data_IF_300404795156
#
_entry.id   IF_300404795156
#
_cell.length_a   1.000
_cell.length_b   1.000
_cell.length_c   1.000
_cell.angle_alpha   90.00
_cell.angle_beta   90.00
_cell.angle_gamma   90.00
#
_symmetry.space_group_name_H-M   'P 1'
#
loop_
_entity.id
_entity.type
_entity.pdbx_description
1 polymer ?
#
# COMPACT_ATOMS: atom_id res chain seq x y z
N UNK A 1 -5.18 3.04 12.57
CA UNK A 1 -4.00 4.26 12.16
C UNK A 1 -3.35 4.44 13.89
N UNK A 2 -4.04 4.38 14.94
CA UNK A 2 -2.95 4.49 16.37
C UNK A 2 -2.15 3.53 16.31
N UNK A 3 -3.21 1.85 16.25
CA UNK A 3 -2.27 0.70 16.22
C UNK A 3 -2.07 0.35 15.08
N UNK A 4 -1.18 -1.01 14.83
CA UNK A 4 -1.28 -1.58 13.50
C UNK A 4 -0.59 -1.19 12.44
N UNK A 5 -0.20 -1.94 11.14
CA UNK A 5 0.81 -1.72 9.69
C UNK A 5 0.44 -0.79 9.49
N UNK A 6 -0.33 0.23 9.13
CA UNK A 6 -0.87 1.73 8.60
C UNK A 6 -0.92 2.67 9.72
N UNK A 7 0.35 2.86 10.19
CA UNK A 7 -0.16 3.24 11.79
C UNK A 7 0.58 4.83 10.64
N UNK A 8 -0.43 6.13 11.57
CA UNK A 8 -0.71 7.65 10.67
C UNK A 8 0.45 7.99 10.45
N UNK A 9 1.96 8.12 11.43
CA UNK A 9 3.06 8.46 10.93
C UNK A 9 4.21 8.00 10.50
N UNK A 10 4.30 6.69 10.86
CA UNK A 10 5.60 5.84 10.50
C UNK A 10 5.31 4.99 9.30
N UNK A 11 3.85 5.07 8.74
CA UNK A 11 3.48 4.32 7.57
C UNK A 11 4.05 5.58 6.34
N UNK A 12 3.16 6.53 6.40
CA UNK A 12 3.74 7.63 6.02
C UNK A 12 5.27 8.06 5.61
N UNK A 13 5.99 7.74 6.35
CA UNK A 13 7.46 8.15 6.66
C UNK A 13 8.06 6.65 5.98
N UNK A 14 7.78 5.56 5.92
CA UNK A 14 8.59 4.04 4.83
C UNK A 14 7.93 4.69 3.17
N UNK A 15 6.12 5.07 3.38
CA UNK A 15 5.86 5.01 2.01
C UNK A 15 7.06 5.99 1.55
N UNK A 16 6.92 7.52 1.95
CA UNK A 16 8.17 8.69 1.59
C UNK A 16 9.14 8.08 0.88
N UNK A 17 10.11 7.18 1.72
CA UNK A 17 11.19 6.50 1.46
C UNK A 17 11.50 5.59 0.41
N UNK A 18 10.33 4.63 0.01
CA UNK A 18 9.57 3.88 -1.06
C UNK A 18 10.00 5.10 -2.19
N UNK A 19 9.02 5.64 -2.15
CA UNK A 19 8.98 7.05 -3.08
C UNK A 19 9.89 7.58 -3.59
N UNK A 20 10.86 7.91 -3.25
CA UNK A 20 12.47 8.59 -2.57
C UNK A 20 13.08 7.35 -3.58
N UNK A 21 12.78 5.96 -3.51
CA UNK A 21 13.91 4.81 -4.20
C UNK A 21 13.39 4.71 -5.65
N UNK A 22 12.31 4.71 -5.84
CA UNK A 22 11.31 4.32 -7.05
C UNK A 22 11.53 5.97 -8.19
N UNK A 23 11.28 7.02 -7.47
CA UNK A 23 10.77 8.10 -8.15
C UNK A 23 11.60 9.31 -8.25
N UNK A 24 12.68 9.36 -7.17
CA UNK A 24 13.52 10.45 -6.40
C UNK A 24 12.16 11.01 -5.34
N UNK A 25 13.10 12.04 -4.99
CA UNK A 25 12.53 13.17 -3.97
C UNK A 25 11.14 13.55 -4.35
N UNK A 26 9.87 13.31 -3.46
CA UNK A 26 8.58 13.92 -4.30
C UNK A 26 8.22 15.44 -4.18
N UNK A 27 7.81 15.96 -4.79
CA UNK A 27 7.24 17.32 -4.64
C UNK A 27 6.73 17.47 -3.38
N UNK A 28 6.28 18.94 -2.75
CA UNK A 28 5.90 19.00 -1.84
C UNK A 28 4.27 18.63 -1.83
N UNK A 29 3.57 18.48 -2.91
CA UNK A 29 1.96 18.42 -2.99
C UNK A 29 2.32 16.60 -3.16
N UNK A 30 2.49 16.29 -3.84
CA UNK A 30 2.98 14.50 -3.30
C UNK A 30 3.49 13.71 -2.08
N UNK A 31 4.67 14.73 -1.56
CA UNK A 31 4.52 14.71 0.06
C UNK A 31 3.21 15.06 0.68
N UNK A 32 2.77 15.69 0.79
CA UNK A 32 0.55 15.48 1.44
C UNK A 32 0.32 14.97 1.06
N UNK A 33 -0.02 14.49 -0.32
CA UNK A 33 -0.62 12.99 -0.97
C UNK A 33 -0.04 11.76 -0.28
N UNK A 34 1.33 11.41 -0.10
CA UNK A 34 1.51 10.27 0.78
C UNK A 34 1.45 10.35 1.89
N UNK A 35 1.27 11.71 2.59
CA UNK A 35 0.38 11.91 4.50
C UNK A 35 -0.86 11.11 3.95
N UNK A 36 -1.62 11.49 3.12
CA UNK A 36 -3.13 11.83 3.73
C UNK A 36 -4.09 10.29 2.95
N UNK A 37 -3.04 9.36 2.15
CA UNK A 37 -3.22 8.71 1.21
C UNK A 37 -4.92 7.33 2.26
N UNK A 38 -3.99 7.38 3.00
CA UNK A 38 -4.82 6.19 4.03
C UNK A 38 -6.00 7.17 5.50
N UNK A 39 -5.89 8.29 5.06
CA UNK A 39 -6.87 9.25 6.19
C UNK A 39 -7.93 8.19 5.90
N UNK A 40 -8.35 7.63 4.91
CA UNK A 40 -9.75 6.83 5.27
C UNK A 40 -10.05 5.79 6.02
N UNK A 41 -8.79 5.58 6.49
CA UNK A 41 -8.92 4.07 7.52
C UNK A 41 -9.37 4.98 8.96
N UNK A 42 -9.45 6.00 9.06
CA UNK A 42 -9.60 6.86 10.38
C UNK A 42 -11.12 6.55 11.33
N UNK A 43 -12.28 5.99 10.17
CA UNK A 43 -13.32 5.88 9.92
C UNK A 43 -13.75 4.62 9.90
N UNK A 44 -12.77 3.56 9.77
CA UNK A 44 -13.19 2.53 9.48
C UNK A 44 -13.06 1.45 10.67
N UNK A 45 -14.03 0.72 10.81
CA UNK A 45 -14.70 -0.01 12.11
C UNK A 45 -13.80 -1.27 11.34
N UNK A 46 -13.75 -2.21 10.41
CA UNK A 46 -13.08 -3.09 9.57
C UNK A 46 -12.32 -2.56 8.52
N UNK A 47 -10.87 -2.89 8.62
CA UNK A 47 -9.61 -2.29 7.54
C UNK A 47 -10.02 -3.23 5.86
N UNK A 48 -10.34 -4.63 6.56
CA UNK A 48 -11.05 -5.13 5.19
C UNK A 48 -12.54 -5.42 5.29
N UNK A 49 -13.56 -4.66 5.64
CA UNK A 49 -14.49 -4.75 5.42
C UNK A 49 -14.99 -3.52 4.04
N UNK A 50 -16.33 -3.53 3.26
CA UNK A 50 -16.76 -2.52 2.53
C UNK A 50 -16.51 -1.24 3.44
N UNK A 51 -16.26 -1.15 3.78
CA UNK A 51 -15.71 0.55 4.97
C UNK A 51 -14.58 0.64 4.38
N UNK A 52 -13.93 -0.35 4.97
CA UNK A 52 -11.83 -0.21 4.69
C UNK A 52 -11.86 -0.15 3.64
N UNK A 53 -12.12 -0.92 2.17
CA UNK A 53 -12.09 -0.58 0.83
C UNK A 53 -12.22 0.87 0.53
N UNK A 54 -13.06 1.29 0.94
CA UNK A 54 -13.40 2.94 1.08
C UNK A 54 -12.00 3.95 1.16
N UNK A 55 -11.14 3.32 2.01
CA UNK A 55 -10.41 4.06 2.53
C UNK A 55 -9.40 5.10 1.38
N UNK A 56 -9.46 5.13 0.18
CA UNK A 56 -8.84 5.34 -0.80
C UNK A 56 -9.99 7.38 -0.89
N UNK A 57 -11.21 7.17 -0.77
CA UNK A 57 -11.72 8.32 -1.36
C UNK A 57 -11.33 9.59 -0.21
N UNK A 58 -11.61 9.22 0.88
CA UNK A 58 -11.13 10.59 1.93
C UNK A 58 -10.03 11.02 1.32
N UNK A 59 -9.02 10.22 1.28
CA UNK A 59 -7.47 11.07 0.97
C UNK A 59 -7.50 11.63 -0.43
N UNK A 60 -8.13 10.75 -1.39
CA UNK A 60 -8.46 11.07 -2.57
C UNK A 60 -9.28 12.74 -2.55
N UNK A 61 -10.63 12.73 -1.71
CA UNK A 61 -11.09 14.23 -1.78
C UNK A 61 -10.11 15.38 -1.44
N UNK A 62 -9.80 15.37 -0.50
CA UNK A 62 -8.99 16.32 -0.11
C UNK A 62 -7.99 16.81 -0.96
N UNK A 63 -7.26 15.74 -1.21
CA UNK A 63 -5.99 16.29 -2.85
C UNK A 63 -6.44 16.69 -3.80
N UNK A 64 -7.95 15.91 -4.23
CA UNK A 64 -8.48 16.79 -5.66
C UNK A 64 -8.64 18.38 -4.95
N UNK A 65 -9.58 18.63 -4.02
CA UNK A 65 -9.91 19.93 -3.64
C UNK A 65 -8.88 20.71 -3.53
N UNK A 66 -7.42 20.11 -2.96
CA UNK A 66 -6.47 21.05 -2.88
C UNK A 66 -5.10 21.15 -4.24
N UNK A 67 -5.43 20.20 -4.78
CA UNK A 67 -4.41 20.38 -5.79
C UNK A 67 -4.64 20.03 -7.39
N UNK A 68 -6.18 19.54 -7.35
CA UNK A 68 -6.98 19.14 -8.74
C UNK A 68 -7.12 17.57 -9.17
N UNK A 69 -7.83 17.09 -10.06
CA UNK A 69 -7.68 15.64 -9.99
C UNK A 69 -6.87 14.79 -10.72
N UNK A 70 -5.49 15.30 -11.14
CA UNK A 70 -4.44 14.50 -10.72
C UNK A 70 -3.94 14.00 -9.65
N UNK A 71 -4.01 14.48 -8.99
CA UNK A 71 -3.70 14.38 -7.22
C UNK A 71 -4.58 13.62 -6.92
N UNK A 72 -5.91 14.03 -7.09
CA UNK A 72 -6.75 12.73 -6.28
C UNK A 72 -7.07 11.53 -7.28
N UNK A 73 -6.48 11.40 -8.05
CA UNK A 73 -6.43 10.15 -8.83
C UNK A 73 -4.99 9.72 -8.58
N UNK A 74 -3.94 10.24 -8.08
CA UNK A 74 -2.69 9.73 -7.74
C UNK A 74 -3.32 9.01 -6.48
N UNK A 75 -3.97 9.35 -5.40
CA UNK A 75 -4.29 9.45 -3.81
C UNK A 75 -5.09 8.40 -4.42
N UNK A 76 -6.49 8.25 -4.80
CA UNK A 76 -7.58 7.54 -5.34
C UNK A 76 -7.32 5.75 -5.88
N UNK A 77 -6.40 5.92 -7.29
CA UNK A 77 -5.65 4.84 -7.68
C UNK A 77 -4.04 3.81 -6.86
N UNK A 78 -3.83 4.19 -5.32
CA UNK A 78 -3.29 3.69 -4.61
C UNK A 78 -3.58 2.34 -4.14
N UNK A 79 -5.10 2.31 -4.37
CA UNK A 79 -5.89 1.04 -4.00
C UNK A 79 -5.94 0.46 -5.52
N UNK A 80 -5.49 -0.76 -6.01
CA UNK A 80 -5.19 -1.44 -7.07
C UNK A 80 -6.90 -2.03 -7.67
N UNK A 81 -7.49 -1.88 -6.15
CA UNK A 81 -9.24 -2.14 -6.18
C UNK A 81 -10.25 -0.90 -6.93
N UNK A 82 -9.79 0.15 -6.53
CA UNK A 82 -10.03 1.32 -7.11
C UNK A 82 -9.96 1.16 -8.78
N UNK A 83 -8.88 1.31 -9.26
CA UNK A 83 -8.12 1.20 -10.54
C UNK A 83 -8.37 0.43 -11.10
N UNK A 84 -8.54 -1.03 -10.95
CA UNK A 84 -9.38 -2.21 -11.57
C UNK A 84 -10.83 -1.42 -11.92
N UNK A 85 -11.69 -1.24 -10.76
CA UNK A 85 -13.08 -0.96 -10.73
C UNK A 85 -13.07 0.35 -12.00
N UNK A 86 -12.30 1.26 -12.27
CA UNK A 86 -12.16 2.25 -13.14
C UNK A 86 -11.44 2.06 -14.35
N UNK A 87 -11.35 0.58 -14.41
CA UNK A 87 -10.21 0.62 -15.78
C UNK A 87 -9.29 1.52 -15.47
N UNK A 88 -8.39 1.78 -14.29
CA UNK A 88 -7.21 2.89 -14.98
C UNK A 88 -6.31 1.94 -13.99
N UNK A 89 -5.10 2.43 -14.70
CA UNK A 89 -3.66 1.92 -14.40
C UNK A 89 -3.62 1.92 -12.51
N UNK A 90 -2.95 0.80 -11.61
CA UNK A 90 -2.41 1.66 -9.99
C UNK A 90 -1.57 3.05 -10.12
N UNK A 91 -1.82 3.74 -9.32
CA UNK A 91 -1.25 5.08 -9.43
C UNK A 91 0.75 4.91 -8.68
N UNK A 92 1.28 5.99 -8.49
CA UNK A 92 3.04 5.90 -8.64
C UNK A 92 2.57 5.71 -7.16
N UNK A 93 1.95 6.25 -6.42
CA UNK A 93 1.66 5.93 -4.97
C UNK A 93 1.15 4.38 -4.38
N UNK A 94 0.49 3.81 -5.29
CA UNK A 94 0.17 2.22 -4.99
C UNK A 94 1.54 1.94 -5.07
N UNK A 95 2.92 1.63 -6.03
CA UNK A 95 3.64 0.76 -5.71
C UNK A 95 4.63 1.13 -4.77
N UNK A 96 5.03 2.65 -4.66
CA UNK A 96 5.41 3.57 -3.14
C UNK A 96 4.75 2.89 -1.91
N UNK A 97 3.85 2.60 -1.57
CA UNK A 97 2.66 1.72 -0.76
C UNK A 97 3.45 0.77 -0.46
N UNK A 98 3.05 -0.07 -1.16
CA UNK A 98 3.91 -1.55 -1.63
C UNK A 98 5.23 -1.79 -1.26
N UNK A 99 6.13 -0.93 -1.86
CA UNK A 99 7.33 -0.75 -1.17
C UNK A 99 7.87 -0.88 -0.01
N UNK A 100 6.96 0.03 0.49
CA UNK A 100 6.96 0.48 1.75
C UNK A 100 7.58 0.19 3.54
N UNK A 101 6.97 -1.51 2.79
CA UNK A 101 7.57 -2.95 3.37
C UNK A 101 9.09 -3.35 3.53
N UNK A 102 9.64 -2.49 2.75
CA UNK A 102 11.08 -2.47 2.51
C UNK A 102 11.69 -1.42 3.93
N UNK A 103 11.11 -0.19 4.32
CA UNK A 103 11.59 0.22 5.05
C UNK A 103 11.00 -0.01 6.49
N UNK A 104 10.81 -1.02 7.00
CA UNK A 104 10.07 -1.71 7.87
C UNK A 104 11.40 -2.20 8.89
N UNK A 105 10.97 -2.49 9.95
CA UNK A 105 12.18 -2.92 10.59
C UNK A 105 11.01 -4.36 11.36
N UNK A 106 11.49 -5.59 10.82
CA UNK A 106 10.79 -6.49 11.11
C UNK A 106 10.27 -6.64 12.34
N UNK A 107 10.59 -6.70 13.01
CA UNK A 107 10.41 -6.69 14.70
C UNK A 107 9.36 -5.72 15.08
N UNK A 108 9.11 -4.88 14.63
CA UNK A 108 8.61 -3.53 14.82
C UNK A 108 7.05 -3.42 13.84
N UNK A 109 7.29 -3.61 13.01
CA UNK A 109 6.35 -4.91 11.98
C UNK A 109 5.23 -5.51 12.64
N UNK A 110 5.70 -7.02 12.83
CA UNK A 110 5.28 -8.01 13.55
C UNK A 110 4.64 -7.64 14.93
N UNK A 111 5.32 -6.69 15.79
CA UNK A 111 4.99 -6.54 16.80
C UNK A 111 3.56 -5.58 16.41
N UNK A 112 3.43 -4.61 15.82
CA UNK A 112 1.97 -3.43 15.44
C UNK A 112 0.95 -4.56 14.98
N UNK A 113 1.42 -5.76 13.87
CA UNK A 113 0.50 -6.32 13.28
C UNK A 113 0.22 -7.46 14.02
N UNK A 114 0.69 -7.72 15.16
CA UNK A 114 -0.05 -8.83 16.01
C UNK A 114 -0.83 -7.73 17.57
N UNK A 115 -0.18 -6.96 17.61
CA UNK A 115 -1.29 -5.70 18.48
C UNK A 115 -2.78 -5.62 17.91
N UNK A 116 -2.45 -5.64 16.34
CA UNK A 116 -3.40 -5.17 16.20
C UNK A 116 -5.01 -6.12 15.46
N UNK A 117 -3.83 -7.69 15.23
CA UNK A 117 -4.37 -8.85 15.01
C UNK A 117 -4.62 -8.66 13.30
N UNK A 118 -3.94 -7.50 12.55
CA UNK A 118 -3.93 -7.78 11.10
C UNK A 118 -2.89 -9.01 10.55
N UNK A 119 -2.45 -9.71 11.44
CA UNK A 119 -1.65 -10.50 10.75
C UNK A 119 -2.02 -11.71 10.97
N UNK A 120 -3.12 -12.19 11.64
CA UNK A 120 -4.21 -13.18 11.20
C UNK A 120 -4.67 -12.93 9.73
N UNK A 121 -5.03 -11.88 9.42
CA UNK A 121 -5.49 -12.06 8.07
C UNK A 121 -4.63 -11.73 6.41
N UNK A 122 -3.55 -11.45 6.99
CA UNK A 122 -2.17 -11.10 6.44
C UNK A 122 -1.66 -12.72 5.54
N UNK A 123 -1.89 -13.83 6.65
CA UNK A 123 -1.49 -14.69 6.51
C UNK A 123 -2.16 -15.42 6.21
N UNK A 124 -3.78 -15.21 6.17
CA UNK A 124 -5.08 -16.54 5.89
C UNK A 124 -5.04 -16.13 4.16
N UNK A 125 -5.05 -14.24 4.15
CA UNK A 125 -4.57 -13.98 2.65
C UNK A 125 -3.35 -14.84 1.75
N UNK A 126 -2.15 -14.95 2.78
CA UNK A 126 -1.02 -15.52 1.66
C UNK A 126 -0.97 -17.21 1.83
N UNK A 127 -1.97 -18.06 2.32
CA UNK A 127 -2.25 -19.33 2.80
C UNK A 127 -1.52 -20.21 1.84
N UNK A 128 -2.71 -20.15 0.27
CA UNK A 128 -2.11 -20.50 -0.83
C UNK A 128 -0.92 -20.46 -1.44
N UNK A 129 -0.02 -19.35 -0.74
CA UNK A 129 1.62 -18.95 -2.14
C UNK A 129 2.68 -19.36 -0.59
N UNK A 130 2.01 -19.02 0.49
CA UNK A 130 3.50 -19.38 1.38
C UNK A 130 2.92 -20.23 2.68
N UNK A 131 1.97 -20.59 3.17
CA UNK A 131 1.58 -21.94 4.13
C UNK A 131 1.53 -20.88 5.50
N UNK A 132 0.47 -22.08 6.16
CA UNK A 132 0.26 -21.29 8.06
C UNK A 132 1.43 -21.98 8.84
N UNK A 133 2.33 -23.06 8.45
CA UNK A 133 2.72 -23.99 9.21
C UNK A 133 3.76 -22.67 9.54
N UNK A 134 3.97 -22.08 8.41
CA UNK A 134 5.79 -21.23 9.09
C UNK A 134 5.38 -19.96 9.88
N UNK A 135 6.63 -19.57 10.46
CA UNK A 135 6.82 -18.51 11.16
C UNK A 135 5.74 -17.21 10.86
N UNK A 136 5.51 -16.05 11.61
CA UNK A 136 5.12 -14.86 11.12
C UNK A 136 6.24 -14.17 10.59
N UNK A 137 7.61 -14.03 11.35
CA UNK A 137 9.01 -14.12 11.01
C UNK A 137 9.75 -14.07 9.54
N UNK A 138 9.60 -15.69 8.95
CA UNK A 138 9.19 -16.80 7.52
C UNK A 138 8.62 -15.20 6.62
N UNK A 139 7.26 -15.39 7.03
CA UNK A 139 6.37 -15.04 6.06
C UNK A 139 6.45 -13.28 6.07
N UNK A 140 7.09 -12.70 6.99
CA UNK A 140 7.30 -11.57 6.32
C UNK A 140 8.56 -11.29 6.13
N UNK A 141 9.63 -12.32 5.66
CA UNK A 141 10.86 -12.01 4.65
C UNK A 141 10.76 -12.50 3.38
N UNK A 142 9.72 -13.27 3.34
CA UNK A 142 9.06 -13.78 2.09
C UNK A 142 8.32 -12.61 1.33
N UNK A 143 7.41 -12.17 2.29
CA UNK A 143 6.96 -10.87 1.77
C UNK A 143 7.60 -9.59 1.28
N UNK A 144 8.42 -9.28 1.67
CA UNK A 144 9.56 -8.85 1.70
C UNK A 144 10.66 -8.63 0.19
N UNK A 145 10.60 -10.09 -0.27
CA UNK A 145 11.02 -10.67 -1.18
C UNK A 145 10.49 -10.66 -2.42
N UNK A 146 9.05 -10.50 -2.41
CA UNK A 146 8.20 -10.29 -3.48
C UNK A 146 8.12 -8.97 -3.61
N UNK A 147 8.20 -8.09 -2.74
CA UNK A 147 8.19 -6.69 -2.98
C UNK A 147 9.27 -5.89 -3.49
N UNK A 148 10.15 -6.66 -2.66
CA UNK A 148 11.48 -6.26 -3.66
C UNK A 148 11.59 -6.56 -5.18
N UNK A 149 11.37 -7.42 -5.39
CA UNK A 149 11.28 -8.45 -7.10
C UNK A 149 10.20 -7.43 -7.60
N UNK A 150 9.17 -7.35 -6.87
CA UNK A 150 8.21 -6.50 -7.94
C UNK A 150 8.73 -4.79 -8.13
N UNK A 151 9.55 -4.48 -7.50
CA UNK A 151 10.08 -2.29 -7.29
C UNK A 151 11.42 -2.82 -8.63
N UNK A 152 12.20 -3.63 -8.45
CA UNK A 152 12.78 -4.04 -9.77
C UNK A 152 12.57 -4.47 -11.04
N UNK A 153 11.33 -5.26 -11.03
CA UNK A 153 10.67 -5.51 -12.76
C UNK A 153 10.04 -3.59 -12.52
N UNK A 154 9.50 -3.13 -11.68
CA UNK A 154 8.95 -1.97 -12.08
C UNK A 154 9.96 -0.57 -11.99
N UNK A 155 11.24 -0.61 -11.67
CA UNK A 155 12.12 0.16 -12.19
C UNK A 155 12.78 0.51 -13.38
N UNK A 156 12.65 -0.64 -14.13
CA UNK A 156 11.99 -1.06 -15.69
C UNK A 156 11.91 -0.17 -16.59
N UNK A 157 10.65 -0.21 -16.55
CA UNK A 157 9.83 0.67 -17.02
C UNK A 157 8.50 0.80 -16.73
N UNK A 158 7.69 2.54 -16.38
CA UNK A 158 6.62 2.87 -16.31
C UNK A 158 5.48 1.92 -17.54
N UNK A 159 5.50 0.64 -17.22
CA UNK A 159 4.22 0.34 -18.04
C UNK A 159 3.08 -0.43 -17.55
N UNK A 160 1.69 -0.07 -18.12
CA UNK A 160 0.20 -0.68 -17.57
C UNK A 160 0.88 -2.09 -17.30
N UNK A 161 -0.26 -2.70 -16.71
CA UNK A 161 -0.01 -3.73 -15.89
C UNK A 161 -0.52 -4.82 -17.19
N UNK A 162 0.42 -5.72 -17.91
CA UNK A 162 0.36 -6.62 -18.46
C UNK A 162 -1.16 -7.67 -18.25
N UNK A 163 -1.64 -7.98 -19.29
CA UNK A 163 -2.76 -9.12 -19.09
C UNK A 163 -2.93 -9.97 -18.55
N UNK A 164 -3.56 -10.11 -17.21
CA UNK A 164 -4.17 -12.07 -17.00
C UNK A 164 -4.55 -12.57 -17.99
N UNK A 165 -2.92 -13.07 -18.62
CA UNK A 165 -3.57 -15.00 -18.96
C UNK A 165 -4.74 -15.47 -18.05
N UNK A 166 -5.43 -15.22 -18.57
CA UNK A 166 -6.69 -16.27 -18.11
C UNK A 166 -7.44 -16.27 -19.21
N UNK A 167 -6.78 -16.40 -20.67
CA UNK A 167 -6.81 -17.41 -21.75
C UNK A 167 -6.49 -19.10 -22.13
N UNK A 168 -7.16 -19.82 -21.26
CA UNK A 168 -7.68 -21.07 -21.18
C UNK A 168 -8.41 -21.79 -20.05
#
# INVERSE_FOLDING_TARGET
>A
MLFGVHQFLWHPWTVYRAWCRLYGRPGWREAVCIFIHDWGYWHAPNMDGPEGRRHPELGAGIARRLFGDEYGDLVLYHSRHYARMHGKPPSRLCWADKLSILYEPKWFYLLRAALSGEIREYRLNGKDRFGLERSHGEWFDWLRGQFLQLADAKRGDAVPYLESRLSR
#
